data_IF_189346450415
#
_entry.id   IF_189346450415
#
_cell.length_a   1.000
_cell.length_b   1.000
_cell.length_c   1.000
_cell.angle_alpha   90.00
_cell.angle_beta   90.00
_cell.angle_gamma   90.00
#
_symmetry.space_group_name_H-M   'P 1'
#
loop_
_entity.id
_entity.type
_entity.pdbx_description
1 polymer ?
#
# COMPACT_ATOMS: atom_id res chain seq x y z
N UNK A 1 -10.16 -2.44 -7.38
CA UNK A 1 -10.86 -1.89 -8.75
C UNK A 1 -10.39 -2.79 -9.45
N UNK A 2 -9.33 -2.92 -10.10
CA UNK A 2 -8.98 -3.92 -11.19
C UNK A 2 -9.32 -5.57 -11.15
N UNK A 3 -9.67 -5.99 -9.89
CA UNK A 3 -9.77 -7.40 -9.63
C UNK A 3 -11.59 -7.65 -9.82
N UNK A 4 -11.85 -6.87 -9.48
CA UNK A 4 -13.61 -6.88 -9.08
C UNK A 4 -13.86 -6.44 -11.01
N UNK A 5 -13.32 -5.97 -11.76
CA UNK A 5 -13.48 -5.21 -12.81
C UNK A 5 -13.35 -6.90 -13.62
N UNK A 6 -12.23 -7.80 -13.79
CA UNK A 6 -11.55 -8.63 -14.00
C UNK A 6 -12.75 -9.74 -13.87
N UNK A 7 -13.08 -9.75 -12.64
CA UNK A 7 -14.00 -10.77 -12.41
C UNK A 7 -15.58 -10.84 -12.75
N UNK A 8 -15.73 -9.39 -12.91
CA UNK A 8 -17.13 -9.02 -14.07
C UNK A 8 -17.05 -9.43 -15.36
N UNK A 9 -15.94 -8.93 -15.78
CA UNK A 9 -15.76 -9.84 -17.40
C UNK A 9 -15.84 -11.22 -17.61
N UNK A 10 -15.34 -12.12 -16.41
CA UNK A 10 -15.36 -13.38 -16.71
C UNK A 10 -16.83 -14.19 -15.90
N UNK A 11 -17.43 -13.58 -15.23
CA UNK A 11 -18.65 -14.08 -15.09
C UNK A 11 -19.41 -13.60 -16.06
N UNK A 12 -19.62 -12.14 -16.83
CA UNK A 12 -20.27 -12.03 -17.78
C UNK A 12 -21.03 -11.25 -17.32
N UNK A 13 -20.49 -10.45 -16.18
CA UNK A 13 -21.77 -9.06 -15.83
C UNK A 13 -20.92 -7.67 -16.43
N UNK A 14 -21.83 -6.45 -16.19
CA UNK A 14 -21.33 -5.58 -15.75
C UNK A 14 -21.04 -5.13 -14.13
N UNK A 15 -19.87 -4.33 -14.28
CA UNK A 15 -19.42 -3.81 -13.22
C UNK A 15 -20.21 -3.25 -12.14
N UNK A 16 -20.63 -3.22 -10.80
CA UNK A 16 -21.16 -2.65 -10.16
C UNK A 16 -22.86 -3.24 -10.10
N UNK A 17 -23.15 -4.77 -10.99
CA UNK A 17 -24.27 -5.30 -10.86
C UNK A 17 -23.73 -6.12 -9.97
N UNK A 18 -24.24 -7.53 -10.85
CA UNK A 18 -23.66 -8.95 -9.82
C UNK A 18 -22.25 -9.21 -8.98
N UNK A 19 -21.36 -8.75 -9.87
CA UNK A 19 -19.95 -8.07 -9.32
C UNK A 19 -19.55 -6.52 -9.10
N UNK A 20 -19.42 -6.11 -7.89
CA UNK A 20 -19.16 -4.92 -7.22
C UNK A 20 -18.01 -4.59 -7.02
N UNK A 21 -17.73 -3.77 -6.38
CA UNK A 21 -16.68 -3.00 -5.37
C UNK A 21 -16.97 -1.84 -4.36
N UNK A 22 -16.10 -1.98 -3.17
CA UNK A 22 -16.09 -0.77 -2.47
C UNK A 22 -14.76 -0.13 -2.22
N UNK A 23 -14.42 0.83 -2.42
CA UNK A 23 -13.35 1.19 -1.91
C UNK A 23 -13.90 2.50 -0.91
N UNK A 24 -12.55 3.61 0.27
CA UNK A 24 -12.76 4.80 0.60
C UNK A 24 -13.21 5.50 -0.51
N UNK A 25 -14.31 6.61 -0.29
CA UNK A 25 -14.79 7.15 -1.36
C UNK A 25 -15.53 7.32 -2.54
N UNK A 26 -15.58 5.96 -2.86
CA UNK A 26 -15.73 5.13 -4.29
C UNK A 26 -16.57 3.68 -4.00
N UNK A 27 -17.64 3.68 -4.11
CA UNK A 27 -18.61 2.79 -4.15
C UNK A 27 -19.51 2.03 -5.44
N UNK A 28 -18.89 1.06 -5.89
CA UNK A 28 -19.98 0.97 -7.26
C UNK A 28 -20.24 -0.67 -7.04
N UNK A 29 -21.33 -0.38 -6.42
CA UNK A 29 -22.43 -1.85 -5.71
C UNK A 29 -23.89 -1.13 -6.03
N UNK A 30 -24.56 -2.66 -6.12
CA UNK A 30 -26.11 -2.17 -6.10
C UNK A 30 -26.55 -2.96 -5.40
N UNK A 31 -27.92 -3.14 -5.08
CA UNK A 31 -28.26 -4.51 -4.95
C UNK A 31 -28.97 -5.54 -5.32
N UNK A 32 -28.53 -5.70 -6.71
CA UNK A 32 -28.31 -6.96 -7.14
C UNK A 32 -26.81 -7.73 -6.74
N UNK A 33 -25.74 -6.81 -6.57
CA UNK A 33 -24.39 -7.34 -6.10
C UNK A 33 -24.32 -8.01 -4.53
N UNK A 34 -23.62 -9.34 -5.42
CA UNK A 34 -24.04 -10.73 -4.74
C UNK A 34 -22.21 -11.02 -4.65
N UNK A 35 -21.48 -10.73 -5.34
CA UNK A 35 -19.40 -10.55 -4.96
C UNK A 35 -18.95 -8.89 -4.68
N UNK A 36 -18.68 -8.88 -3.66
CA UNK A 36 -18.23 -7.62 -3.20
C UNK A 36 -17.34 -7.45 -2.98
N UNK A 37 -16.00 -6.79 -3.76
CA UNK A 37 -14.94 -6.53 -3.64
C UNK A 37 -14.47 -5.18 -2.54
N UNK A 38 -13.67 -5.67 -1.53
CA UNK A 38 -13.39 -3.85 -1.06
C UNK A 38 -12.19 -4.36 -0.29
N UNK A 39 -11.80 -2.57 0.42
CA UNK A 39 -10.63 -2.73 1.08
C UNK A 39 -11.07 -3.48 2.68
N UNK A 40 -9.87 -3.90 3.63
CA UNK A 40 -9.87 -4.11 4.68
C UNK A 40 -11.10 -2.72 5.70
N UNK A 41 -10.14 -2.11 5.52
CA UNK A 41 -10.59 -0.68 6.23
C UNK A 41 -12.30 -0.23 5.71
N UNK A 42 -12.28 -0.64 4.87
CA UNK A 42 -13.86 -0.70 4.21
C UNK A 42 -14.92 -1.76 5.31
N UNK A 43 -14.29 -2.87 5.02
CA UNK A 43 -14.96 -3.80 5.84
C UNK A 43 -15.33 -3.28 7.33
N UNK A 44 -14.00 -3.47 8.13
CA UNK A 44 -14.06 -2.72 9.21
C UNK A 44 -14.83 -1.67 9.47
N UNK A 45 -15.42 -0.60 8.64
CA UNK A 45 -16.00 0.15 8.76
C UNK A 45 -17.47 -0.65 9.08
N UNK A 46 -17.82 -1.37 7.80
CA UNK A 46 -19.19 -2.37 7.57
C UNK A 46 -19.48 -2.33 9.15
N UNK A 47 -18.36 -3.40 9.84
CA UNK A 47 -18.65 -4.23 11.16
C UNK A 47 -18.58 -3.67 11.96
N UNK A 48 -18.57 -1.98 12.04
CA UNK A 48 -18.79 -0.96 13.50
C UNK A 48 -20.76 -0.96 13.15
N UNK A 49 -21.12 -0.93 11.84
CA UNK A 49 -22.27 -0.32 11.53
C UNK A 49 -23.29 -1.82 11.89
N UNK A 50 -22.75 -2.83 11.69
CA UNK A 50 -23.62 -4.19 11.81
C UNK A 50 -22.33 -5.11 12.15
N UNK A 51 -22.41 -5.40 13.52
CA UNK A 51 -21.61 -5.87 14.18
C UNK A 51 -21.53 -7.67 13.72
N UNK A 52 -23.05 -7.66 13.04
CA UNK A 52 -22.85 -9.24 13.12
C UNK A 52 -22.95 -9.68 11.31
N UNK A 53 -22.44 -8.51 10.68
CA UNK A 53 -22.27 -8.89 8.89
C UNK A 53 -23.57 -9.49 8.19
N UNK A 54 -24.65 -8.76 8.67
CA UNK A 54 -25.87 -10.23 8.19
C UNK A 54 -26.58 -9.59 6.49
N UNK A 55 -25.70 -8.63 6.04
CA UNK A 55 -25.57 -8.99 4.75
C UNK A 55 -24.58 -10.42 4.04
N UNK A 56 -23.80 -10.50 4.72
CA UNK A 56 -22.35 -12.00 4.13
C UNK A 56 -23.08 -12.83 4.90
N UNK A 57 -23.11 -13.92 3.49
CA UNK A 57 -22.76 -14.81 3.82
C UNK A 57 -21.68 -16.19 4.07
N UNK A 58 -20.09 -15.41 3.24
CA UNK A 58 -18.74 -16.02 3.33
C UNK A 58 -18.41 -14.26 3.77
N UNK A 59 -17.29 -14.19 4.35
CA UNK A 59 -16.18 -13.44 4.16
C UNK A 59 -14.81 -14.01 3.48
N UNK A 60 -14.36 -13.34 2.47
CA UNK A 60 -12.77 -13.81 2.46
C UNK A 60 -11.59 -12.96 2.40
N UNK A 61 -10.85 -13.03 3.48
CA UNK A 61 -9.58 -12.09 3.27
C UNK A 61 -8.14 -12.25 3.04
N UNK A 62 -8.10 -11.37 1.99
CA UNK A 62 -7.02 -11.82 0.93
C UNK A 62 -5.49 -10.97 1.35
N UNK A 63 -4.87 -11.87 0.83
CA UNK A 63 -3.54 -11.60 0.84
C UNK A 63 -3.39 -11.10 2.81
N UNK A 64 -3.32 -12.30 3.58
CA UNK A 64 -3.69 -12.12 5.08
C UNK A 64 -2.09 -11.72 5.70
N UNK A 65 -0.98 -12.13 4.59
CA UNK A 65 0.52 -12.08 4.85
C UNK A 65 0.71 -10.53 4.86
N UNK A 66 0.25 -9.57 4.65
CA UNK A 66 0.46 -8.12 4.43
C UNK A 66 0.33 -7.47 6.05
N UNK A 67 -0.77 -8.27 6.75
CA UNK A 67 -0.59 -8.12 8.41
C UNK A 67 -0.87 -6.80 8.14
N UNK A 68 -1.70 -6.20 8.14
CA UNK A 68 -2.27 -4.58 8.08
C UNK A 68 -3.31 -4.20 9.19
N UNK A 69 -3.54 -3.11 9.99
CA UNK A 69 -3.85 -2.88 10.93
C UNK A 69 -5.34 -3.46 10.83
N UNK A 70 -6.05 -2.85 9.76
CA UNK A 70 -7.44 -3.11 9.68
C UNK A 70 -7.76 -4.59 9.42
N UNK A 71 -6.74 -5.94 8.78
CA UNK A 71 -6.99 -6.74 8.72
C UNK A 71 -7.09 -8.11 9.97
N UNK A 72 -5.85 -7.33 10.62
CA UNK A 72 -5.73 -7.85 12.22
C UNK A 72 -7.01 -7.75 13.00
N UNK A 73 -7.12 -6.23 12.95
CA UNK A 73 -8.46 -6.03 14.07
C UNK A 73 -10.01 -7.07 13.36
N UNK A 74 -9.88 -7.28 12.21
CA UNK A 74 -10.77 -8.21 11.85
C UNK A 74 -10.99 -9.40 11.67
N UNK A 75 -9.43 -10.23 11.92
CA UNK A 75 -9.64 -11.31 12.50
C UNK A 75 -10.05 -11.54 13.63
N UNK A 76 -9.70 -10.54 14.68
CA UNK A 76 -9.99 -10.92 16.04
C UNK A 76 -11.79 -10.54 16.06
N UNK A 77 -12.35 -10.03 15.53
CA UNK A 77 -14.17 -9.54 15.42
C UNK A 77 -14.47 -10.42 14.55
N UNK A 78 -13.98 -10.76 13.83
CA UNK A 78 -14.72 -12.44 12.79
C UNK A 78 -14.78 -13.58 13.40
N UNK A 79 -13.84 -13.78 14.46
CA UNK A 79 -13.32 -15.08 14.61
C UNK A 79 -14.55 -14.61 15.90
N UNK A 80 -14.78 -13.56 16.72
CA UNK A 80 -15.88 -13.55 17.72
C UNK A 80 -17.23 -13.87 16.73
N UNK A 81 -17.51 -12.98 15.61
CA UNK A 81 -18.69 -13.00 14.79
C UNK A 81 -19.16 -14.70 14.68
N UNK A 82 -18.17 -15.41 14.33
CA UNK A 82 -18.28 -16.84 13.67
C UNK A 82 -18.85 -17.29 15.01
N UNK A 83 -18.63 -17.19 16.12
CA UNK A 83 -19.06 -17.70 17.16
C UNK A 83 -20.80 -17.79 17.57
N UNK A 84 -20.92 -16.57 17.06
CA UNK A 84 -22.51 -16.13 17.13
C UNK A 84 -23.39 -16.21 15.87
N UNK A 85 -22.56 -16.69 14.93
CA UNK A 85 -23.03 -16.64 13.77
C UNK A 85 -22.77 -17.62 13.06
N UNK A 86 -23.80 -18.93 12.97
CA UNK A 86 -22.82 -20.18 12.59
C UNK A 86 -22.71 -20.49 10.95
N UNK A 87 -23.22 -19.92 10.61
CA UNK A 87 -23.49 -19.56 9.05
C UNK A 87 -23.08 -18.56 8.30
N UNK A 88 -22.23 -17.62 8.88
CA UNK A 88 -21.53 -17.31 8.33
C UNK A 88 -20.04 -18.24 8.11
N UNK A 89 -19.63 -18.09 6.86
CA UNK A 89 -17.84 -18.66 6.49
C UNK A 89 -16.70 -17.31 6.72
N UNK A 90 -15.93 -18.12 7.03
CA UNK A 90 -14.43 -16.77 7.15
C UNK A 90 -13.54 -17.86 6.39
N UNK A 91 -13.16 -17.32 4.93
CA UNK A 91 -11.78 -17.40 4.38
C UNK A 91 -10.76 -17.00 4.43
N UNK A 92 -9.51 -17.42 4.84
CA UNK A 92 -8.28 -16.22 4.90
C UNK A 92 -7.36 -17.18 3.62
N UNK A 93 -7.03 -16.21 2.71
CA UNK A 93 -5.92 -16.67 2.22
C UNK A 93 -4.80 -15.95 2.03
N UNK A 94 -3.39 -16.61 2.00
CA UNK A 94 -2.34 -15.88 2.24
C UNK A 94 -0.68 -16.67 1.43
N UNK A 95 0.04 -16.20 0.62
CA UNK A 95 0.89 -16.15 -0.07
C UNK A 95 1.77 -17.03 0.40
N UNK A 96 2.16 -16.68 2.09
CA UNK A 96 3.12 -17.10 2.56
C UNK A 96 3.15 -18.58 3.27
N UNK A 97 4.15 -19.52 3.28
CA UNK A 97 3.55 -20.41 4.34
C UNK A 97 3.58 -20.41 5.72
N UNK A 98 3.07 -19.19 6.43
CA UNK A 98 2.72 -19.14 7.75
C UNK A 98 1.32 -19.74 7.95
N UNK A 99 1.16 -20.84 7.58
CA UNK A 99 -0.19 -21.13 7.51
C UNK A 99 -0.69 -21.83 8.91
N UNK A 100 -0.01 -22.51 9.75
CA UNK A 100 0.19 -22.53 11.13
C UNK A 100 -0.33 -21.67 11.98
N UNK A 101 0.33 -20.69 11.89
CA UNK A 101 0.04 -19.54 12.64
C UNK A 101 -1.17 -19.12 12.53
N UNK A 102 -1.91 -18.82 11.86
CA UNK A 102 -3.74 -18.57 11.28
C UNK A 102 -4.38 -19.52 11.48
N UNK A 103 -4.40 -20.92 11.01
CA UNK A 103 -4.52 -22.62 11.53
C UNK A 103 -4.79 -21.98 13.21
N UNK A 104 -3.49 -21.80 13.95
CA UNK A 104 -3.94 -21.92 15.36
C UNK A 104 -4.54 -20.77 15.77
N UNK A 105 -4.50 -19.47 15.79
CA UNK A 105 -5.10 -17.95 16.07
C UNK A 105 -6.66 -18.41 15.72
N UNK A 106 -7.11 -18.98 14.92
CA UNK A 106 -8.91 -19.69 14.32
C UNK A 106 -9.24 -20.80 14.77
N UNK A 107 -8.61 -21.22 15.95
CA UNK A 107 -9.23 -22.58 16.43
C UNK A 107 -8.17 -24.13 15.71
N UNK A 108 -7.74 -23.92 15.73
CA UNK A 108 -7.07 -25.09 14.73
C UNK A 108 -7.71 -24.96 13.25
N UNK A 109 -7.96 -24.43 12.68
CA UNK A 109 -9.03 -24.39 10.98
C UNK A 109 -8.06 -25.35 10.24
N UNK A 110 -9.10 -25.99 9.83
CA UNK A 110 -8.44 -26.88 8.06
C UNK A 110 -7.24 -26.13 7.32
N UNK A 111 -5.70 -26.49 6.96
CA UNK A 111 -5.33 -25.54 6.06
C UNK A 111 -5.02 -25.91 4.69
N UNK A 112 -5.83 -25.28 3.41
CA UNK A 112 -6.03 -25.82 2.51
C UNK A 112 -4.97 -25.23 1.60
N UNK A 113 -4.08 -26.43 1.14
CA UNK A 113 -2.44 -25.35 0.40
C UNK A 113 -2.78 -26.05 -1.48
N UNK A 114 -2.98 -25.02 -2.19
CA UNK A 114 -2.88 -24.82 -3.36
C UNK A 114 -1.55 -25.34 -4.24
N UNK A 115 -1.02 -26.29 -4.50
CA UNK A 115 0.40 -26.82 -4.88
C UNK A 115 0.58 -25.62 -6.27
N UNK A 116 1.60 -24.74 -5.94
CA UNK A 116 1.90 -23.34 -6.79
C UNK A 116 1.96 -24.03 -8.30
N UNK A 117 2.15 -23.31 -9.00
CA UNK A 117 2.60 -23.63 -10.49
C UNK A 117 3.52 -23.38 -11.01
N UNK A 118 4.40 -22.68 -9.79
CA UNK A 118 5.76 -21.87 -10.05
C UNK A 118 6.75 -22.76 -10.73
N UNK A 119 7.54 -22.47 -12.18
CA UNK A 119 8.59 -23.11 -12.12
C UNK A 119 9.96 -22.60 -11.48
N UNK A 120 10.74 -23.51 -11.13
CA UNK A 120 11.97 -23.28 -10.29
C UNK A 120 12.55 -22.02 -10.91
N UNK A 121 13.13 -21.33 -9.73
CA UNK A 121 13.90 -20.12 -9.94
C UNK A 121 15.59 -20.74 -9.43
N UNK A 122 16.31 -20.24 -10.09
CA UNK A 122 17.87 -20.39 -9.98
C UNK A 122 17.79 -18.92 -8.96
N UNK A 123 18.35 -19.36 -7.17
CA UNK A 123 18.72 -18.32 -6.83
C UNK A 123 20.26 -17.78 -6.48
N UNK A 124 20.80 -16.80 -7.02
CA UNK A 124 21.97 -16.53 -6.91
C UNK A 124 22.15 -15.20 -5.74
N UNK A 125 23.29 -15.29 -5.04
CA UNK A 125 23.68 -14.75 -4.30
C UNK A 125 25.18 -14.01 -4.33
N UNK A 126 25.33 -12.44 -4.01
CA UNK A 126 26.02 -12.03 -4.05
C UNK A 126 27.25 -12.53 -2.85
N UNK A 127 28.50 -12.67 -3.54
CA UNK A 127 29.80 -12.83 -2.84
C UNK A 127 30.18 -12.73 -0.85
N UNK A 128 29.88 -11.15 -1.21
CA UNK A 128 30.45 -10.20 -0.04
C UNK A 128 29.19 -9.27 -0.16
N UNK A 129 28.96 -8.20 1.05
CA UNK A 129 27.97 -7.38 1.26
C UNK A 129 28.54 -5.86 -0.11
N UNK A 130 27.59 -5.84 -0.26
CA UNK A 130 27.42 -4.81 -0.99
C UNK A 130 26.97 -3.41 -0.76
N UNK A 131 27.85 -2.54 -0.73
CA UNK A 131 27.89 -1.22 -0.09
C UNK A 131 27.29 0.03 -0.70
N UNK A 132 26.75 0.15 -1.93
CA UNK A 132 26.12 0.67 -2.56
C UNK A 132 24.76 -0.29 -3.58
N UNK A 133 24.03 -0.50 -3.40
CA UNK A 133 22.80 -1.75 -3.75
C UNK A 133 22.27 -1.01 -4.66
N UNK A 134 22.44 0.25 -5.14
CA UNK A 134 21.86 0.72 -6.32
C UNK A 134 22.59 0.51 -7.35
N UNK A 135 24.04 0.81 -7.13
CA UNK A 135 25.26 0.79 -8.68
C UNK A 135 25.28 -1.15 -8.73
N UNK A 136 25.24 -1.42 -7.62
CA UNK A 136 25.50 -2.77 -7.98
C UNK A 136 23.85 -3.79 -8.67
N UNK A 137 22.43 -3.32 -8.29
CA UNK A 137 21.59 -3.35 -9.40
C UNK A 137 21.36 -3.35 -10.86
N UNK A 138 22.18 -1.81 -10.72
CA UNK A 138 21.99 -1.38 -11.84
C UNK A 138 23.24 -2.25 -13.28
N UNK A 139 24.04 -2.42 -12.61
CA UNK A 139 24.90 -3.10 -13.23
C UNK A 139 24.31 -4.53 -13.70
N UNK A 140 24.30 -5.22 -12.46
CA UNK A 140 23.30 -7.32 -12.39
C UNK A 140 22.17 -6.75 -13.38
N UNK A 141 21.23 -5.51 -13.69
CA UNK A 141 20.33 -5.61 -14.76
C UNK A 141 21.18 -5.51 -16.21
N UNK A 142 22.43 -4.66 -15.98
CA UNK A 142 22.73 -4.83 -17.55
C UNK A 142 23.78 -5.55 -17.91
N UNK A 143 24.30 -6.34 -17.03
CA UNK A 143 24.65 -7.73 -17.32
C UNK A 143 23.67 -8.92 -17.75
N UNK A 144 22.32 -9.00 -17.09
CA UNK A 144 21.52 -9.55 -17.39
C UNK A 144 20.95 -9.61 -18.73
N UNK A 145 20.86 -8.37 -19.39
CA UNK A 145 20.32 -7.76 -20.63
C UNK A 145 21.73 -8.51 -21.92
N UNK A 146 22.64 -8.60 -21.75
CA UNK A 146 23.61 -8.31 -22.41
C UNK A 146 23.93 -10.28 -22.38
N UNK A 147 24.28 -10.68 -21.37
CA UNK A 147 24.49 -12.64 -21.43
C UNK A 147 23.26 -13.19 -21.12
N UNK A 148 22.40 -12.95 -20.57
CA UNK A 148 21.32 -13.99 -20.38
C UNK A 148 20.32 -13.72 -21.57
N UNK A 149 19.76 -15.30 -21.57
CA UNK A 149 18.33 -15.46 -23.42
C UNK A 149 17.31 -14.49 -22.78
N UNK A 150 16.62 -14.78 -24.00
CA UNK A 150 15.11 -13.85 -23.57
C UNK A 150 14.45 -14.22 -22.31
N UNK A 151 14.30 -12.78 -21.77
CA UNK A 151 13.03 -12.62 -20.71
C UNK A 151 13.30 -11.38 -19.92
N UNK A 152 11.91 -10.69 -19.76
CA UNK A 152 12.38 -9.42 -18.97
C UNK A 152 12.68 -9.64 -17.85
N UNK A 153 13.18 -8.37 -17.18
CA UNK A 153 13.86 -7.98 -15.91
C UNK A 153 12.99 -6.84 -15.03
N UNK A 154 12.94 -7.83 -13.68
CA UNK A 154 12.28 -7.00 -12.46
C UNK A 154 13.27 -6.55 -11.99
N UNK A 155 13.21 -5.46 -11.38
CA UNK A 155 14.27 -4.67 -10.34
C UNK A 155 13.36 -4.26 -9.35
N UNK A 156 13.39 -4.56 -7.90
CA UNK A 156 12.98 -3.85 -6.39
C UNK A 156 13.93 -3.33 -6.11
N UNK A 157 13.28 -1.94 -6.14
CA UNK A 157 14.25 -0.52 -5.19
C UNK A 157 12.67 0.43 -4.42
N UNK A 158 13.29 1.06 -3.58
CA UNK A 158 12.51 1.22 -2.18
C UNK A 158 11.65 2.40 -2.52
N UNK A 159 11.66 3.48 -3.51
CA UNK A 159 10.87 4.76 -3.51
C UNK A 159 11.35 5.26 -5.08
N UNK A 160 10.17 6.39 -5.39
CA UNK A 160 10.20 7.19 -6.38
C UNK A 160 11.41 7.54 -6.46
N UNK A 161 12.18 8.33 -6.05
CA UNK A 161 13.56 9.06 -6.31
C UNK A 161 14.09 8.33 -6.74
N UNK A 162 14.78 7.01 -6.12
CA UNK A 162 15.64 5.49 -6.49
C UNK A 162 15.08 5.16 -7.92
N UNK A 163 14.14 4.84 -8.23
CA UNK A 163 13.41 4.27 -9.62
C UNK A 163 13.71 5.25 -10.16
N UNK A 164 13.17 6.96 -10.54
CA UNK A 164 13.81 7.60 -11.51
C UNK A 164 14.83 8.15 -11.69
N UNK A 165 15.66 7.98 -10.73
CA UNK A 165 17.41 7.88 -10.82
C UNK A 165 17.85 6.99 -11.55
N UNK A 166 17.43 6.06 -10.87
CA UNK A 166 18.05 4.26 -11.87
C UNK A 166 17.48 4.57 -12.85
N UNK A 167 16.14 4.98 -13.48
CA UNK A 167 15.74 4.92 -14.50
C UNK A 167 16.81 5.60 -15.74
N UNK A 168 16.81 6.80 -15.31
CA UNK A 168 18.04 8.18 -16.26
C UNK A 168 19.65 7.51 -16.32
N UNK A 169 19.65 6.80 -15.25
CA UNK A 169 21.16 6.50 -15.03
C UNK A 169 21.41 4.93 -16.09
N UNK A 170 20.40 4.10 -16.20
CA UNK A 170 20.33 2.94 -16.43
C UNK A 170 19.95 3.61 -18.35
N UNK A 171 19.35 4.32 -18.74
CA UNK A 171 19.10 4.57 -19.83
C UNK A 171 20.64 5.57 -20.81
N UNK A 172 20.96 6.22 -19.56
CA UNK A 172 22.46 7.20 -20.46
C UNK A 172 23.70 6.20 -20.66
N UNK A 173 23.24 4.95 -19.69
CA UNK A 173 24.30 3.88 -19.57
C UNK A 173 24.25 2.70 -21.00
N UNK A 174 23.40 2.67 -21.18
CA UNK A 174 22.84 1.84 -22.59
C UNK A 174 22.57 2.49 -23.84
N UNK A 175 22.46 3.50 -23.96
CA UNK A 175 22.61 4.15 -25.08
C UNK A 175 24.67 4.51 -25.13
N UNK A 176 25.16 4.39 -24.21
CA UNK A 176 26.83 4.58 -24.17
C UNK A 176 27.69 3.27 -25.00
N UNK A 177 26.58 1.80 -24.57
CA UNK A 177 26.97 0.76 -25.39
C UNK A 177 26.90 1.13 -26.70
N UNK A 178 26.31 1.50 -27.55
CA UNK A 178 26.63 1.89 -29.02
C UNK A 178 24.52 1.07 -29.65
N UNK A 179 24.83 0.75 -30.76
CA UNK A 179 23.77 0.77 -31.29
C UNK A 179 23.89 -1.05 -31.67
N UNK A 180 25.07 -1.86 -31.57
CA UNK A 180 25.28 -3.49 -31.09
C UNK A 180 24.46 -4.08 -30.67
N UNK A 181 23.90 -3.03 -29.40
CA UNK A 181 23.21 -3.82 -28.06
C UNK A 181 21.96 -4.20 -28.09
N UNK A 182 21.04 -5.15 -27.98
CA UNK A 182 19.94 -4.96 -28.04
C UNK A 182 19.18 -3.43 -26.78
N UNK A 183 17.86 -3.50 -27.42
CA UNK A 183 17.21 -2.50 -26.85
C UNK A 183 16.74 -2.62 -25.67
N UNK A 184 16.95 -1.88 -24.70
CA UNK A 184 16.24 -2.28 -23.29
C UNK A 184 15.49 -0.87 -22.97
N UNK A 185 14.08 -1.19 -22.98
CA UNK A 185 12.79 -0.51 -22.57
C UNK A 185 12.96 -0.75 -21.06
N UNK A 186 12.85 0.63 -20.44
CA UNK A 186 12.82 1.00 -19.07
C UNK A 186 11.80 1.66 -18.68
N UNK A 187 11.38 0.79 -17.72
CA UNK A 187 9.76 1.19 -17.19
C UNK A 187 9.57 1.46 -15.87
N UNK A 188 9.36 2.21 -15.44
CA UNK A 188 9.17 2.48 -13.47
C UNK A 188 7.82 2.30 -13.29
N UNK A 189 7.80 1.31 -11.59
CA UNK A 189 6.64 1.16 -11.14
C UNK A 189 6.53 1.62 -9.76
N UNK A 190 5.73 2.52 -9.38
CA UNK A 190 5.73 3.03 -7.84
C UNK A 190 3.96 3.58 -7.35
N UNK A 191 3.70 3.59 -6.37
CA UNK A 191 2.23 3.87 -6.10
C UNK A 191 1.51 5.06 -6.73
N UNK A 192 2.31 5.86 -6.80
CA UNK A 192 1.75 7.49 -7.56
C UNK A 192 1.76 7.52 -8.33
N UNK A 193 2.20 6.28 -9.67
CA UNK A 193 2.51 6.63 -11.14
C UNK A 193 1.06 6.85 -11.46
N UNK A 194 0.85 7.41 -12.67
CA UNK A 194 -0.73 7.22 -13.51
C UNK A 194 -0.49 6.38 -13.90
N UNK A 195 -2.19 5.70 -14.32
CA UNK A 195 -2.86 5.27 -14.62
C UNK A 195 -2.38 4.21 -15.81
N UNK A 196 -1.92 5.64 -16.73
CA UNK A 196 -1.74 5.24 -18.24
C UNK A 196 0.04 4.59 -18.51
N UNK A 197 0.61 5.30 -17.55
CA UNK A 197 1.98 4.48 -17.60
C UNK A 197 2.15 3.64 -16.82
N UNK A 198 1.40 2.99 -15.67
CA UNK A 198 1.22 1.47 -15.43
C UNK A 198 0.50 1.02 -16.37
N UNK A 199 -0.11 1.03 -17.66
CA UNK A 199 -0.52 0.10 -18.35
C UNK A 199 0.32 -0.34 -19.39
N UNK A 200 1.56 0.45 -19.32
CA UNK A 200 2.90 0.09 -20.48
C UNK A 200 3.61 -1.57 -19.49
N UNK A 201 3.28 -1.05 -18.55
CA UNK A 201 4.65 -2.01 -17.96
C UNK A 201 3.61 -3.97 -18.17
N UNK A 202 1.97 -3.86 -18.54
CA UNK A 202 1.65 -4.87 -19.17
C UNK A 202 1.88 -5.19 -20.52
N UNK A 203 2.36 -4.25 -21.35
CA UNK A 203 2.60 -4.61 -22.71
C UNK A 203 4.19 -5.40 -23.16
N UNK A 204 3.59 -6.51 -23.85
CA UNK A 204 5.21 -7.46 -24.38
C UNK A 204 6.33 -6.34 -25.33
N UNK A 205 7.14 -6.95 -24.81
CA UNK A 205 8.40 -5.79 -25.37
C UNK A 205 8.19 -6.58 -26.90
N UNK A 206 8.85 -5.48 -27.98
CA UNK A 206 8.67 -5.10 -29.08
C UNK A 206 9.80 -7.17 -29.51
N UNK A 207 9.65 -7.84 -30.33
CA UNK A 207 10.91 -8.78 -30.69
C UNK A 207 12.42 -7.91 -31.00
N UNK A 208 13.68 -8.80 -30.18
CA UNK A 208 14.86 -8.27 -30.11
C UNK A 208 14.79 -7.50 -29.19
N UNK A 209 14.14 -6.74 -28.62
CA UNK A 209 14.30 -5.61 -27.39
C UNK A 209 13.87 -6.72 -26.00
N UNK A 210 14.27 -5.96 -24.54
CA UNK A 210 14.28 -6.50 -23.43
C UNK A 210 13.46 -5.75 -22.93
N UNK A 211 12.72 -5.40 -21.86
CA UNK A 211 11.79 -4.72 -20.72
C UNK A 211 12.67 -4.95 -19.50
N UNK A 212 12.77 -4.03 -18.99
CA UNK A 212 13.13 -3.90 -17.42
C UNK A 212 12.12 -3.07 -17.03
N UNK A 213 11.53 -3.86 -15.94
CA UNK A 213 10.33 -3.08 -14.52
C UNK A 213 11.43 -2.70 -13.54
N UNK A 214 11.25 -1.80 -13.25
CA UNK A 214 12.17 -1.21 -12.22
C UNK A 214 10.57 -0.38 -11.24
N UNK A 215 10.41 -1.53 -9.84
CA UNK A 215 9.32 -1.33 -8.91
C UNK A 215 9.20 -1.19 -7.69
N UNK A 216 8.70 -0.47 -6.87
CA UNK A 216 8.73 -0.64 -5.08
C UNK A 216 8.51 -2.15 -4.96
N UNK A 217 7.84 -2.50 -3.60
CA UNK A 217 7.49 -4.17 -3.44
C UNK A 217 5.73 -3.98 -4.15
N UNK A 218 5.02 -2.87 -4.53
CA UNK A 218 3.67 -3.04 -5.09
C UNK A 218 4.05 -4.52 -6.48
N UNK A 219 5.11 -4.65 -6.96
CA UNK A 219 5.26 -5.96 -7.46
C UNK A 219 5.68 -6.81 -6.94
N UNK A 220 5.81 -6.76 -5.60
CA UNK A 220 5.82 -8.03 -4.35
C UNK A 220 4.66 -8.72 -4.78
N UNK A 221 3.37 -8.08 -4.20
CA UNK A 221 2.50 -8.59 -3.69
C UNK A 221 1.15 -8.56 -5.05
N UNK A 222 1.11 -7.12 -5.20
CA UNK A 222 -0.45 -6.03 -5.87
C UNK A 222 -0.39 -6.60 -7.46
N UNK A 223 0.43 -6.70 -8.40
CA UNK A 223 1.11 -6.65 -9.60
C UNK A 223 1.19 -7.90 -10.29
N UNK A 224 1.09 -8.51 -11.18
CA UNK A 224 1.55 -9.38 -12.34
C UNK A 224 2.02 -8.97 -13.27
N UNK A 225 3.15 -8.99 -13.69
CA UNK A 225 3.87 -8.96 -14.89
C UNK A 225 3.94 -9.92 -15.55
N UNK A 226 3.29 -10.18 -16.47
CA UNK A 226 3.88 -11.51 -17.59
C UNK A 226 5.86 -11.63 -17.89
N UNK A 227 6.29 -12.73 -18.54
CA UNK A 227 7.31 -12.62 -19.31
C UNK A 227 8.53 -11.81 -18.46
N UNK A 228 8.17 -12.35 -16.84
CA UNK A 228 9.24 -12.12 -15.88
C UNK A 228 10.09 -13.27 -15.29
N UNK A 229 11.58 -13.26 -16.00
CA UNK A 229 12.03 -14.44 -16.06
C UNK A 229 13.63 -13.99 -15.10
N UNK A 230 13.68 -12.92 -14.61
CA UNK A 230 15.35 -12.28 -14.02
C UNK A 230 14.61 -11.39 -13.08
N UNK A 231 14.95 -11.54 -11.61
CA UNK A 231 14.65 -10.68 -10.47
C UNK A 231 16.00 -10.05 -10.33
N UNK A 232 16.13 -9.02 -9.95
CA UNK A 232 17.41 -8.04 -8.96
C UNK A 232 16.59 -7.60 -7.68
N UNK A 233 17.19 -8.22 -6.63
CA UNK A 233 16.71 -7.59 -5.57
C UNK A 233 17.91 -7.24 -4.48
N UNK A 234 17.90 -6.18 -4.73
CA UNK A 234 18.26 -5.71 -3.42
C UNK A 234 18.56 -5.79 -2.04
N UNK A 235 16.68 -6.65 -1.42
CA UNK A 235 16.70 -7.13 -0.30
C UNK A 235 16.33 -5.87 0.58
N UNK A 236 15.65 -4.51 0.13
CA UNK A 236 15.04 -3.65 0.73
C UNK A 236 13.72 -2.79 0.62
N UNK A 237 12.98 -2.57 1.26
CA UNK A 237 11.71 -2.02 1.25
C UNK A 237 11.61 -0.62 2.32
N UNK A 238 10.86 -0.02 1.70
CA UNK A 238 10.69 1.81 2.80
C UNK A 238 9.41 1.47 3.87
N UNK A 239 9.18 1.31 4.81
CA UNK A 239 8.04 0.75 5.30
C UNK A 239 7.72 2.13 6.58
N UNK A 240 6.33 2.30 6.96
CA UNK A 240 5.73 3.10 8.11
C UNK A 240 6.69 2.29 9.16
N UNK A 241 7.05 3.69 10.31
CA UNK A 241 7.71 3.05 11.45
C UNK A 241 7.33 4.02 12.45
N UNK A 242 6.66 4.33 13.79
CA UNK A 242 6.03 5.02 14.34
C UNK A 242 7.47 4.61 15.51
N UNK A 243 7.70 5.87 16.36
CA UNK A 243 8.60 6.55 17.31
C UNK A 243 7.66 6.58 18.37
N UNK A 244 7.14 5.93 19.23
CA UNK A 244 6.37 5.93 20.54
C UNK A 244 7.01 7.45 21.62
N UNK A 245 8.29 7.67 21.37
CA UNK A 245 9.45 8.69 22.34
C UNK A 245 8.65 10.05 21.51
N UNK A 246 9.09 10.13 19.96
CA UNK A 246 8.92 11.17 19.88
C UNK A 246 7.25 11.58 19.12
N UNK A 247 6.35 10.16 19.04
CA UNK A 247 4.92 10.12 18.25
C UNK A 247 4.39 10.74 17.21
N UNK A 248 5.75 10.03 16.45
CA UNK A 248 5.90 10.23 14.81
C UNK A 248 5.43 9.34 14.19
N UNK A 249 5.55 8.86 12.95
CA UNK A 249 5.05 8.29 12.08
C UNK A 249 6.62 8.40 11.14
N UNK A 250 6.92 7.51 10.35
CA UNK A 250 8.35 7.81 9.68
C UNK A 250 8.52 6.54 8.55
N UNK A 251 8.71 7.21 7.97
CA UNK A 251 9.36 6.01 6.30
C UNK A 251 11.18 5.89 6.39
N UNK A 252 10.68 4.77 6.91
CA UNK A 252 12.68 4.21 7.19
C UNK A 252 12.43 2.81 6.06
N UNK A 253 13.68 3.04 5.30
CA UNK A 253 14.29 2.14 4.79
C UNK A 253 14.77 0.87 5.53
N UNK A 254 14.37 -0.14 5.43
CA UNK A 254 14.89 -1.45 6.03
C UNK A 254 15.02 -2.40 5.54
N UNK A 255 15.80 -3.57 5.93
CA UNK A 255 15.93 -4.51 5.15
C UNK A 255 14.60 -5.83 4.86
N UNK A 256 14.39 -6.24 3.87
CA UNK A 256 13.20 -6.74 3.76
C UNK A 256 13.15 -9.03 4.47
N UNK A 257 11.96 -8.97 4.76
CA UNK A 257 11.81 -10.46 5.51
C UNK A 257 12.45 -11.30 4.85
N UNK A 258 12.45 -12.96 4.85
CA UNK A 258 12.51 -14.18 4.22
C UNK A 258 11.18 -14.49 3.39
N UNK A 259 10.32 -14.15 3.94
CA UNK A 259 9.00 -14.33 3.34
C UNK A 259 9.21 -13.53 2.02
N UNK A 260 9.18 -12.30 2.40
CA UNK A 260 9.59 -11.01 1.41
C UNK A 260 10.20 -11.23 0.06
N UNK A 261 11.69 -11.68 0.93
CA UNK A 261 12.56 -12.34 -0.41
C UNK A 261 12.45 -13.42 -1.07
N UNK A 262 11.18 -13.86 -0.52
CA UNK A 262 11.12 -15.49 -1.54
C UNK A 262 9.53 -15.03 -2.64
N UNK A 263 9.37 -14.50 -1.92
CA UNK A 263 7.84 -13.88 -3.00
C UNK A 263 8.11 -13.11 -4.69
N UNK A 264 9.25 -12.16 -3.87
CA UNK A 264 10.27 -11.17 -4.92
C UNK A 264 11.19 -12.56 -5.79
N UNK A 265 11.47 -13.70 -5.56
CA UNK A 265 12.47 -14.51 -6.49
C UNK A 265 11.03 -15.16 -7.21
N UNK A 266 9.77 -15.89 -6.45
CA UNK A 266 8.85 -16.34 -7.06
C UNK A 266 8.20 -15.58 -8.24
N UNK A 267 8.59 -14.32 -8.52
CA UNK A 267 7.83 -13.56 -9.52
C UNK A 267 8.93 -13.90 -11.03
N UNK A 268 10.25 -14.46 -10.82
CA UNK A 268 10.86 -14.85 -11.82
C UNK A 268 10.12 -16.32 -12.33
N UNK A 269 9.38 -17.22 -11.43
CA UNK A 269 9.21 -18.41 -11.91
C UNK A 269 7.44 -18.55 -12.62
N UNK A 270 7.16 -17.30 -12.78
CA UNK A 270 5.46 -17.66 -13.45
C UNK A 270 5.11 -17.79 -14.93
N UNK A 271 6.39 -17.62 -15.32
CA UNK A 271 5.99 -18.35 -16.97
C UNK A 271 6.58 -19.01 -17.12
N UNK A 272 7.91 -19.05 -16.50
CA UNK A 272 8.67 -20.42 -16.89
C UNK A 272 10.12 -20.36 -15.66
N UNK A 273 11.04 -21.73 -16.49
CA UNK A 273 12.24 -21.55 -15.35
C UNK A 273 12.77 -20.19 -14.79
N UNK A 274 13.23 -19.76 -13.75
CA UNK A 274 13.93 -18.56 -13.97
C UNK A 274 15.56 -18.02 -12.81
N UNK A 275 15.82 -16.96 -12.99
CA UNK A 275 16.57 -16.45 -12.24
C UNK A 275 16.22 -15.42 -11.00
N UNK A 276 16.89 -15.51 -10.34
CA UNK A 276 17.06 -14.74 -8.75
C UNK A 276 17.96 -14.07 -8.42
N UNK A 277 18.70 -12.85 -8.65
CA UNK A 277 19.84 -12.27 -8.52
C UNK A 277 19.88 -11.45 -7.12
N UNK A 278 19.69 -11.84 -5.61
CA UNK A 278 20.17 -11.52 -4.81
C UNK A 278 21.34 -10.81 -4.47
N UNK A 279 21.28 -9.36 -4.18
CA UNK A 279 22.48 -8.40 -3.57
C UNK A 279 22.93 -8.30 -2.38
N UNK A 280 22.76 -9.44 -1.69
CA UNK A 280 23.37 -9.51 -0.50
C UNK A 280 23.63 -11.24 -0.04
N UNK A 281 24.29 -11.35 0.92
CA UNK A 281 25.39 -13.03 1.28
C UNK A 281 24.05 -13.79 1.23
N UNK A 282 24.23 -14.73 1.61
CA UNK A 282 23.46 -16.11 1.71
C UNK A 282 23.33 -16.23 2.83
N UNK A 283 24.74 -16.52 3.71
CA UNK A 283 24.74 -15.47 5.50
C UNK A 283 23.82 -14.51 5.83
N UNK A 284 23.55 -13.68 4.95
CA UNK A 284 22.99 -12.37 5.51
C UNK A 284 21.30 -13.04 5.70
N UNK A 285 20.99 -13.55 4.76
CA UNK A 285 19.69 -14.13 4.31
C UNK A 285 19.15 -15.13 5.35
N UNK A 286 20.22 -15.54 6.04
CA UNK A 286 19.72 -16.77 7.04
C UNK A 286 20.24 -16.47 7.93
N UNK A 287 20.40 -15.39 8.75
CA UNK A 287 20.95 -14.75 9.63
C UNK A 287 20.73 -13.39 10.45
N UNK A 288 20.38 -12.55 9.50
CA UNK A 288 19.97 -11.02 9.63
C UNK A 288 18.69 -10.57 9.27
N UNK A 289 18.04 -11.36 8.41
CA UNK A 289 16.81 -11.21 7.69
C UNK A 289 16.00 -11.96 8.73
N UNK A 290 14.68 -11.22 8.91
CA UNK A 290 13.77 -11.62 9.64
C UNK A 290 12.89 -12.88 8.96
N UNK A 291 12.30 -13.88 9.33
CA UNK A 291 11.89 -14.99 8.70
C UNK A 291 10.13 -14.50 8.24
N UNK A 292 9.87 -13.49 8.88
CA UNK A 292 8.09 -12.48 8.63
C UNK A 292 8.47 -11.59 8.48
N UNK A 293 7.70 -10.82 7.87
CA UNK A 293 7.54 -9.35 8.12
C UNK A 293 6.84 -8.77 9.58
N UNK A 294 6.85 -7.78 10.33
CA UNK A 294 6.41 -7.76 11.60
C UNK A 294 5.19 -6.65 11.24
N UNK A 295 4.09 -7.03 11.56
CA UNK A 295 2.57 -6.79 11.41
C UNK A 295 3.07 -5.21 11.76
N UNK A 296 1.78 -4.60 11.02
CA UNK A 296 1.80 -3.56 10.95
C UNK A 296 1.48 -2.88 12.28
N UNK A 297 0.38 -3.49 13.20
CA UNK A 297 0.05 -3.28 14.67
C UNK A 297 0.73 -2.89 15.42
N UNK A 298 2.43 -3.47 14.97
CA UNK A 298 3.54 -3.37 16.03
C UNK A 298 3.76 -2.09 15.91
N UNK A 299 3.70 -1.34 14.46
CA UNK A 299 4.92 -0.23 14.05
C UNK A 299 4.22 0.77 13.35
N UNK A 300 3.45 1.09 14.27
CA UNK A 300 2.03 2.35 13.37
C UNK A 300 1.34 3.29 14.68
N UNK A 301 1.30 3.95 14.26
CA UNK A 301 0.30 4.60 15.45
C UNK A 301 -1.09 4.07 15.17
N UNK A 302 -1.39 4.04 16.60
CA UNK A 302 -2.89 2.90 16.81
C UNK A 302 -4.02 3.99 17.23
N UNK A 303 -3.85 5.39 16.97
CA UNK A 303 -4.94 6.41 17.80
C UNK A 303 -6.30 6.38 16.94
N UNK A 304 -6.13 6.75 15.92
CA UNK A 304 -7.42 6.14 14.52
C UNK A 304 -7.61 4.33 15.46
N UNK A 305 -7.21 3.44 14.83
CA UNK A 305 -7.09 2.15 15.98
C UNK A 305 -8.41 2.12 16.82
N UNK A 306 -7.56 2.74 17.45
CA UNK A 306 -8.16 2.56 19.44
C UNK A 306 -9.60 3.46 19.73
N UNK A 307 -9.59 4.54 18.58
CA UNK A 307 -10.47 5.08 18.51
C UNK A 307 -11.98 4.41 17.73
N UNK A 308 -11.57 3.70 16.58
CA UNK A 308 -12.47 2.44 16.05
C UNK A 308 -13.22 1.37 16.73
N UNK A 309 -12.07 0.74 17.90
CA UNK A 309 -12.35 -0.28 18.85
C UNK A 309 -13.35 0.44 20.26
N UNK A 310 -12.98 1.39 20.82
CA UNK A 310 -13.42 2.12 21.26
C UNK A 310 -14.86 2.32 20.83
N UNK A 311 -15.08 2.90 19.64
CA UNK A 311 -16.76 3.20 19.10
C UNK A 311 -17.49 1.49 18.59
N UNK A 312 -16.49 0.46 18.53
CA UNK A 312 -17.04 -0.76 18.57
C UNK A 312 -18.14 -1.29 20.29
N UNK A 313 -17.60 -0.58 21.17
CA UNK A 313 -17.78 -0.60 22.51
C UNK A 313 -16.59 -1.89 23.06
N UNK A 314 -15.35 -1.74 22.23
CA UNK A 314 -14.19 -2.58 23.23
C UNK A 314 -13.81 -1.88 23.70
N UNK A 315 -13.72 -1.83 25.34
CA UNK A 315 -12.89 -1.16 26.17
C UNK A 315 -11.71 -1.68 27.02
N UNK A 316 -11.78 -2.86 26.89
CA UNK A 316 -10.56 -3.63 27.27
C UNK A 316 -9.56 -4.10 25.98
N UNK A 317 -8.55 -3.24 25.74
CA UNK A 317 -7.98 -3.16 24.74
C UNK A 317 -6.21 -3.73 24.87
N UNK A 318 -5.91 -4.07 25.93
CA UNK A 318 -5.13 -4.95 26.62
C UNK A 318 -5.31 -6.22 26.23
N UNK A 319 -6.54 -7.22 26.86
CA UNK A 319 -6.93 -8.13 26.19
C UNK A 319 -7.44 -8.69 25.51
N UNK A 320 -7.34 -7.36 24.26
CA UNK A 320 -8.08 -7.75 22.68
C UNK A 320 -6.95 -8.58 22.17
N UNK A 321 -8.28 -9.47 21.48
CA UNK A 321 -7.71 -11.45 21.02
C UNK A 321 -7.01 -10.56 19.86
N UNK A 322 -6.10 -9.93 19.72
CA UNK A 322 -4.85 -9.61 18.75
C UNK A 322 -4.30 -10.86 18.18
N UNK A 323 -4.05 -11.23 17.32
CA UNK A 323 -3.02 -12.62 16.58
C UNK A 323 -1.56 -12.01 17.01
N UNK A 324 -0.86 -10.81 16.97
CA UNK A 324 0.16 -10.40 17.54
C UNK A 324 0.05 -8.63 18.45
N UNK A 325 0.26 -8.98 19.76
CA UNK A 325 -0.92 -7.88 20.48
C UNK A 325 0.58 -6.53 20.24
N UNK A 326 -0.57 -5.30 19.85
CA UNK A 326 0.27 -3.84 19.84
C UNK A 326 1.77 -4.06 21.67
N UNK A 327 2.91 -3.46 20.86
CA UNK A 327 3.80 -2.90 22.49
C UNK A 327 2.74 -1.93 23.23
N UNK A 328 2.47 -2.03 24.52
CA UNK A 328 1.78 -1.50 25.79
C UNK A 328 2.02 0.06 25.42
N UNK A 329 3.28 0.53 25.15
CA UNK A 329 3.33 1.80 25.21
C UNK A 329 3.11 2.83 23.93
N UNK A 330 3.26 1.97 22.98
CA UNK A 330 2.02 2.68 21.87
C UNK A 330 0.75 2.47 22.16
N UNK A 331 -0.18 1.40 22.48
CA UNK A 331 -1.30 1.41 23.18
C UNK A 331 -1.49 2.61 24.19
N UNK A 332 -0.52 2.90 25.16
CA UNK A 332 -0.87 4.19 26.28
C UNK A 332 -0.37 5.32 25.16
N UNK A 333 0.13 6.00 24.38
CA UNK A 333 0.78 6.96 23.99
C UNK A 333 -0.51 7.13 22.78
N UNK A 334 -1.27 6.38 22.35
CA UNK A 334 -2.40 6.27 21.54
C UNK A 334 -3.57 7.14 22.55
N UNK A 335 -3.69 6.38 23.36
CA UNK A 335 -4.48 6.40 24.37
C UNK A 335 -4.72 7.93 25.13
N UNK A 336 -3.46 8.58 24.98
CA UNK A 336 -3.00 9.46 25.60
C UNK A 336 -3.12 10.65 24.89
N UNK A 337 -3.20 10.49 23.61
CA UNK A 337 -3.38 11.32 22.36
C UNK A 337 -4.98 11.83 22.23
N UNK A 338 -5.69 10.31 22.43
CA UNK A 338 -7.01 10.70 22.42
C UNK A 338 -8.08 11.70 23.56
N UNK A 339 -7.45 11.28 24.31
CA UNK A 339 -7.64 11.69 25.48
C UNK A 339 -7.25 13.54 25.72
N UNK A 340 -6.21 14.07 25.14
CA UNK A 340 -5.82 15.40 24.73
C UNK A 340 -7.04 15.84 23.87
N UNK A 341 -7.11 15.15 22.98
CA UNK A 341 -8.15 15.09 21.69
C UNK A 341 -9.46 15.38 22.36
N UNK A 342 -9.85 14.92 23.76
CA UNK A 342 -11.08 14.69 23.80
C UNK A 342 -12.01 13.72 23.53
N UNK A 343 -11.73 12.95 22.78
CA UNK A 343 -12.52 11.78 22.02
C UNK A 343 -12.50 11.10 23.11
N UNK A 344 -11.85 10.81 24.27
CA UNK A 344 -11.93 9.86 25.46
C UNK A 344 -11.96 10.83 26.53
N UNK A 345 -12.71 10.14 27.82
CA UNK A 345 -12.61 11.14 29.12
C UNK A 345 -12.05 10.26 30.29
N UNK A 346 -11.94 11.27 31.48
CA UNK A 346 -11.12 10.14 32.53
C UNK A 346 -11.16 8.88 32.97
N UNK A 347 -12.31 7.89 32.67
CA UNK A 347 -12.07 6.81 32.85
C UNK A 347 -11.89 5.98 31.52
N UNK A 348 -11.66 7.17 30.38
CA UNK A 348 -10.90 6.06 28.74
C UNK A 348 -11.98 5.60 28.02
N UNK A 349 -13.37 6.09 28.07
CA UNK A 349 -14.90 5.97 27.94
C UNK A 349 -14.72 7.30 26.84
N UNK A 350 -15.77 6.21 25.53
CA UNK A 350 -15.65 7.20 24.60
C UNK A 350 -16.69 8.92 24.60
N UNK A 351 -16.29 9.92 24.51
CA UNK A 351 -17.01 11.20 24.51
C UNK A 351 -17.96 11.57 23.36
N UNK A 352 -19.01 11.98 23.76
CA UNK A 352 -19.48 12.61 22.64
C UNK A 352 -18.87 13.36 21.38
N UNK A 353 -18.13 13.96 21.44
CA UNK A 353 -17.40 13.95 20.45
C UNK A 353 -16.07 13.16 19.87
N UNK A 354 -15.50 12.30 20.66
CA UNK A 354 -15.41 10.67 20.35
C UNK A 354 -15.88 9.90 18.87
N UNK A 355 -17.13 9.77 19.76
CA UNK A 355 -18.29 9.22 19.03
C UNK A 355 -18.59 9.84 17.27
N UNK A 356 -18.41 11.63 17.41
CA UNK A 356 -18.54 11.64 16.27
C UNK A 356 -17.54 11.63 15.23
N UNK A 357 -16.04 11.73 15.90
CA UNK A 357 -14.99 11.31 15.31
C UNK A 357 -15.08 10.15 14.61
N UNK A 358 -15.63 9.15 15.31
CA UNK A 358 -15.23 7.85 14.71
C UNK A 358 -16.52 7.53 13.73
N UNK A 359 -17.05 8.18 13.27
CA UNK A 359 -17.87 8.45 12.29
C UNK A 359 -17.27 8.74 10.40
N UNK A 360 -15.99 9.78 11.12
CA UNK A 360 -14.93 10.41 9.57
C UNK A 360 -13.95 9.17 9.57
N UNK A 361 -13.65 8.94 8.45
CA UNK A 361 -12.71 8.15 8.37
C UNK A 361 -11.77 8.38 7.87
N UNK A 362 -11.08 8.97 8.80
CA UNK A 362 -9.49 9.60 8.76
C UNK A 362 -8.73 10.24 10.01
N UNK A 363 -7.87 10.78 10.33
CA UNK A 363 -7.32 10.81 11.67
C UNK A 363 -7.78 11.37 12.66
N UNK A 364 -7.80 11.22 13.81
CA UNK A 364 -8.71 12.11 15.07
C UNK A 364 -8.37 13.30 14.74
N UNK A 365 -7.03 14.10 14.79
CA UNK A 365 -6.62 15.07 14.88
C UNK A 365 -7.61 15.58 13.81
N UNK A 366 -7.32 15.44 12.50
CA UNK A 366 -8.50 16.13 11.55
C UNK A 366 -10.02 15.68 11.70
N UNK A 367 -10.40 15.06 12.28
CA UNK A 367 -11.92 14.23 12.51
C UNK A 367 -12.05 15.87 13.23
N UNK A 368 -11.81 16.10 14.34
CA UNK A 368 -11.83 16.85 15.44
C UNK A 368 -11.59 18.20 15.17
N UNK A 369 -10.55 18.54 14.06
CA UNK A 369 -10.52 20.13 13.06
C UNK A 369 -12.02 20.02 12.54
N UNK A 370 -12.27 19.27 11.62
CA UNK A 370 -13.31 19.48 10.92
C UNK A 370 -15.04 19.73 12.01
N UNK A 371 -15.32 18.82 12.53
CA UNK A 371 -16.21 19.41 13.52
C UNK A 371 -16.13 20.27 14.87
N UNK A 372 -14.85 21.15 14.93
CA UNK A 372 -14.44 22.05 15.42
C UNK A 372 -14.74 23.27 14.55
N UNK A 373 -14.93 22.74 13.19
CA UNK A 373 -14.85 24.34 12.26
C UNK A 373 -16.38 24.53 11.96
N UNK A 374 -17.75 23.83 12.43
CA UNK A 374 -18.33 24.04 12.51
C UNK A 374 -19.15 24.99 13.38
N UNK A 375 -18.29 24.62 14.60
CA UNK A 375 -18.65 25.56 15.76
C UNK A 375 -18.22 27.54 15.12
N UNK A 376 -16.97 27.19 14.73
CA UNK A 376 -16.01 28.33 14.22
C UNK A 376 -16.74 29.56 13.28
N UNK A 377 -17.43 28.28 12.33
CA UNK A 377 -18.20 28.93 11.40
C UNK A 377 -17.24 29.06 10.07
N UNK A 378 -16.17 28.08 9.87
CA UNK A 378 -15.20 27.91 8.67
C UNK A 378 -15.13 26.57 8.08
N UNK A 379 -16.21 26.15 8.24
CA UNK A 379 -16.60 24.56 7.79
C UNK A 379 -16.13 24.28 6.24
N UNK A 380 -16.42 25.49 5.48
CA UNK A 380 -16.18 25.06 4.23
C UNK A 380 -14.48 24.85 3.58
N UNK A 381 -14.03 25.78 3.95
CA UNK A 381 -12.49 25.99 3.96
C UNK A 381 -11.72 24.89 4.40
N UNK A 382 -12.41 24.66 5.73
CA UNK A 382 -11.44 23.65 6.59
C UNK A 382 -11.80 22.44 6.05
N UNK A 383 -12.87 22.18 5.30
CA UNK A 383 -13.08 20.57 4.28
C UNK A 383 -12.23 20.66 3.44
N UNK A 384 -12.07 21.76 2.66
CA UNK A 384 -11.09 21.88 1.41
C UNK A 384 -9.66 21.76 1.78
N UNK A 385 -9.23 22.59 2.99
CA UNK A 385 -7.35 22.22 3.17
C UNK A 385 -7.85 20.71 3.97
N UNK A 386 -8.67 20.55 4.86
CA UNK A 386 -8.29 18.76 5.08
C UNK A 386 -8.32 17.49 3.94
N UNK A 387 -9.58 17.88 2.89
CA UNK A 387 -9.44 16.85 1.74
C UNK A 387 -7.58 17.60 1.44
N UNK A 388 -7.64 18.67 0.68
CA UNK A 388 -5.90 18.56 0.35
C UNK A 388 -5.06 18.21 0.72
N UNK A 389 -5.21 18.08 2.17
CA UNK A 389 -3.72 17.59 3.03
C UNK A 389 -3.86 15.84 2.87
N UNK A 390 -4.59 15.46 2.37
CA UNK A 390 -4.86 13.74 2.23
C UNK A 390 -3.90 13.78 0.77
N UNK A 391 -3.88 14.99 0.00
CA UNK A 391 -3.15 14.26 -0.55
C UNK A 391 -1.75 15.32 -1.66
N UNK A 392 -0.75 14.48 -2.46
CA UNK A 392 0.00 15.29 -3.27
C UNK A 392 -0.03 16.08 -4.37
N UNK A 393 -0.32 17.55 -3.95
CA UNK A 393 -0.89 18.30 -5.05
C UNK A 393 0.07 18.72 -6.07
N UNK A 394 1.40 18.86 -5.25
CA UNK A 394 2.59 19.61 -6.23
C UNK A 394 2.97 18.93 -7.47
N UNK A 395 2.97 18.91 -8.49
CA UNK A 395 4.10 17.83 -9.62
C UNK A 395 4.91 18.88 -9.76
N UNK A 396 6.36 18.18 -9.51
CA UNK A 396 7.77 19.30 -9.73
C UNK A 396 8.39 18.33 -10.24
N UNK A 397 8.54 18.65 -11.71
CA UNK A 397 9.60 17.71 -12.90
C UNK A 397 10.72 18.06 -13.01
N UNK A 398 12.19 17.37 -13.11
CA UNK A 398 13.38 17.74 -13.13
C UNK A 398 13.55 18.51 -13.86
N UNK A 399 13.14 18.76 -15.38
CA UNK A 399 13.41 19.84 -16.20
C UNK A 399 12.63 20.77 -15.96
N UNK A 400 11.68 21.13 -15.60
CA UNK A 400 11.45 22.56 -15.26
C UNK A 400 10.76 22.39 -14.06
N UNK A 401 11.63 22.77 -12.91
CA UNK A 401 11.42 23.13 -11.76
C UNK A 401 11.67 24.48 -11.44
N UNK A 402 11.85 25.31 -11.80
CA UNK A 402 12.03 26.57 -12.02
C UNK A 402 10.51 27.32 -12.08
N UNK A 403 10.32 26.80 -13.07
CA UNK A 403 8.79 27.19 -13.61
C UNK A 403 7.66 26.52 -12.44
N UNK A 404 7.93 25.47 -12.36
CA UNK A 404 6.86 24.57 -11.29
C UNK A 404 7.23 25.41 -9.92
N UNK A 405 7.81 25.81 -9.40
CA UNK A 405 8.24 27.01 -8.38
C UNK A 405 7.59 28.45 -8.21
N UNK A 406 8.10 28.62 -9.45
CA UNK A 406 6.90 30.25 -9.88
C UNK A 406 5.68 30.21 -9.95
N UNK A 407 4.94 29.06 -10.47
CA UNK A 407 3.81 28.56 -10.21
C UNK A 407 2.98 28.36 -8.92
N UNK A 408 4.13 27.77 -8.51
CA UNK A 408 3.53 27.32 -7.05
C UNK A 408 3.54 28.62 -5.97
N UNK A 409 4.74 29.44 -5.78
CA UNK A 409 4.59 31.00 -5.63
C UNK A 409 3.18 31.90 -5.74
N UNK A 410 2.72 31.44 -6.86
CA UNK A 410 1.58 32.76 -7.39
C UNK A 410 0.09 32.17 -6.26
N UNK A 411 0.48 30.51 -5.64
CA UNK A 411 -0.41 30.49 -4.56
C UNK A 411 -0.58 30.88 -3.48
N UNK A 412 0.79 30.86 -2.90
CA UNK A 412 1.75 30.77 -1.79
C UNK A 412 1.27 31.85 -0.98
N UNK A 413 0.17 31.49 0.60
CA UNK A 413 -0.16 32.22 1.26
C UNK A 413 1.02 32.75 2.35
N UNK A 414 1.40 33.80 2.85
CA UNK A 414 2.26 34.51 3.54
C UNK A 414 2.24 33.70 5.43
N UNK A 415 0.75 33.46 5.46
CA UNK A 415 0.34 33.14 6.38
C UNK A 415 0.45 31.75 6.52
N UNK A 416 0.61 31.06 5.53
CA UNK A 416 1.19 29.67 5.83
C UNK A 416 0.44 28.38 4.80
N UNK A 417 1.19 27.30 5.20
CA UNK A 417 0.65 26.34 3.43
C UNK A 417 -0.61 25.95 3.67
N UNK A 418 -1.46 25.63 5.05
CA UNK A 418 -2.45 24.97 4.81
C UNK A 418 -3.46 26.42 3.79
N UNK A 419 -3.34 27.48 4.15
CA UNK A 419 -4.00 28.94 3.29
C UNK A 419 -3.21 28.52 1.91
N UNK A 420 -1.95 28.19 1.68
CA UNK A 420 -1.47 28.31 0.18
C UNK A 420 -2.17 27.13 -0.52
N UNK A 421 -3.08 25.64 0.57
CA UNK A 421 -3.91 24.46 0.36
C UNK A 421 -5.03 25.13 -0.55
N UNK A 422 -5.83 25.60 0.12
CA UNK A 422 -6.57 26.20 -0.04
C UNK A 422 -7.00 27.22 -1.29
N UNK A 423 -5.91 28.23 -1.65
CA UNK A 423 -5.60 28.95 -2.42
C UNK A 423 -5.30 28.21 -3.80
N UNK A 424 -4.99 27.12 -3.92
CA UNK A 424 -4.76 25.91 -4.97
C UNK A 424 -6.41 25.48 -5.32
N UNK A 425 -6.81 25.23 -4.48
CA UNK A 425 -8.09 24.39 -4.36
C UNK A 425 -9.13 25.38 -4.92
N UNK A 426 -9.29 26.55 -4.23
CA UNK A 426 -10.11 28.17 -4.69
C UNK A 426 -9.91 28.49 -6.29
N UNK A 427 -8.45 28.12 -6.69
CA UNK A 427 -7.96 28.18 -7.98
C UNK A 427 -8.26 27.57 -8.77
N UNK A 428 -8.50 25.90 -8.92
CA UNK A 428 -9.37 24.96 -9.22
C UNK A 428 -10.56 25.35 -9.79
N UNK A 429 -11.42 25.53 -8.60
CA UNK A 429 -12.53 25.45 -8.46
C UNK A 429 -13.28 26.38 -9.37
N UNK A 430 -12.44 27.62 -8.95
CA UNK A 430 -12.81 29.23 -10.45
C UNK A 430 -12.34 28.76 -11.80
N UNK A 431 -11.20 27.51 -12.14
CA UNK A 431 -11.21 27.79 -13.56
C UNK A 431 -12.50 26.59 -13.72
N UNK A 432 -13.40 26.57 -13.20
CA UNK A 432 -14.11 25.23 -13.74
C UNK A 432 -13.56 23.89 -13.53
N UNK A 433 -12.96 23.18 -12.67
CA UNK A 433 -12.26 22.03 -12.69
C UNK A 433 -11.75 21.13 -13.62
N UNK A 434 -11.29 22.37 -14.59
CA UNK A 434 -10.33 22.03 -15.69
C UNK A 434 -8.71 21.22 -15.57
N UNK A 435 -9.07 20.24 -16.04
CA UNK A 435 -7.80 19.54 -16.43
C UNK A 435 -6.41 20.71 -17.07
N UNK A 436 -6.83 20.81 -18.33
CA UNK A 436 -5.23 22.14 -18.57
C UNK A 436 -5.40 23.17 -17.88
N UNK A 437 -6.00 23.60 -16.49
CA UNK A 437 -5.49 24.29 -15.60
C UNK A 437 -4.28 23.80 -14.49
N UNK A 438 -4.55 22.17 -14.05
CA UNK A 438 -4.17 21.76 -13.61
C UNK A 438 -2.64 21.36 -13.70
N UNK A 439 -2.45 21.28 -15.64
CA UNK A 439 -1.27 20.91 -16.33
C UNK A 439 -0.23 22.46 -16.41
N UNK A 440 -1.11 23.37 -16.24
CA UNK A 440 -0.68 24.69 -17.00
C UNK A 440 0.16 25.06 -15.06
N UNK A 441 -0.49 24.51 -14.57
CA UNK A 441 -0.06 24.87 -12.84
C UNK A 441 0.86 23.98 -12.07
N UNK A 442 1.37 22.80 -12.60
CA UNK A 442 1.83 21.46 -12.35
C UNK A 442 1.45 21.46 -11.35
N UNK A 443 0.32 20.98 -11.14
CA UNK A 443 -0.91 20.55 -10.06
C UNK A 443 -1.43 18.95 -10.39
N UNK A 444 -1.52 18.07 -10.12
CA UNK A 444 -2.16 16.88 -9.85
C UNK A 444 -3.15 16.99 -9.98
N UNK A 445 -4.08 16.08 -11.46
CA UNK A 445 -5.37 16.12 -11.64
C UNK A 445 -5.73 14.89 -10.99
N UNK A 446 -5.42 13.66 -11.18
CA UNK A 446 -5.94 12.63 -11.30
C UNK A 446 -5.56 12.26 -9.68
N UNK A 447 -5.96 11.54 -9.44
CA UNK A 447 -6.04 10.47 -8.25
C UNK A 447 -7.11 9.11 -7.96
#
# INVERSE_FOLDING_TARGET
MSVAKRVAEEVGCKLGEEVGYTVRFDDCTSPSTKIKYMTDGMLQREILMDGDLKRYSAIMLDEAHERTIATDVLFALLKKTVKHRPDLKIIVTSATLDADKFSSYFNECPIFTIPGRTFPVEILYSREPESDYLEAALLTVMQIHLTEPKGDILLFLTGQEEIDTSCEILYERMKALGPDVPELIILPVYSALPSEIQTRIFEPAPPGSRKVVIATNIAETSITIDEIYFVVDPGFVKQKAYDPKLGMDSLVVTPISQAQANQRAGRAGRTGPGKCFRLYTEAAYQAEMLPTTIPAIQRQNLSHTILMLKAMGINDLINFDFMDPPPVNTLLTALEELYALSALDDEGLLTRLGRKMADFPMEPSLAKVLIAAVDMRCSDEMLSIVSMLNMNIFYRPKEKQTQADQKKAKFHDPHGDHLTLLNVWNGWKRSGYQNAWCFENYIQHDL
#
